data_IF_554596278022
#
_entry.id   IF_554596278022
#
_cell.length_a   1.000
_cell.length_b   1.000
_cell.length_c   1.000
_cell.angle_alpha   90.00
_cell.angle_beta   90.00
_cell.angle_gamma   90.00
#
_symmetry.space_group_name_H-M   'P 1'
#
loop_
_entity.id
_entity.type
_entity.pdbx_description
1 polymer ?
#
# COMPACT_ATOMS: atom_id res chain seq x y z
N UNK A 1 -19.77 16.46 -6.23
CA UNK A 1 -18.88 15.67 -7.07
C UNK A 1 -18.06 14.77 -6.50
N UNK A 2 -18.39 13.56 -5.35
CA UNK A 2 -17.35 13.00 -4.83
C UNK A 2 -17.57 11.48 -5.71
N UNK A 3 -16.15 10.69 -5.00
CA UNK A 3 -15.54 9.43 -5.84
C UNK A 3 -14.47 9.25 -6.01
N UNK A 4 -13.06 9.76 -5.24
CA UNK A 4 -12.24 9.27 -5.34
C UNK A 4 -12.15 8.41 -3.98
N UNK A 5 -12.70 7.39 -3.51
CA UNK A 5 -12.39 6.42 -2.09
C UNK A 5 -11.13 5.85 -2.57
N UNK A 6 -10.33 5.58 -1.48
CA UNK A 6 -9.46 4.77 -0.93
C UNK A 6 -8.82 3.93 -1.68
N UNK A 7 -7.64 4.22 -2.17
CA UNK A 7 -6.77 3.31 -2.74
C UNK A 7 -6.27 2.43 -1.60
N UNK A 8 -7.17 1.24 -1.18
CA UNK A 8 -6.54 -0.03 -0.38
C UNK A 8 -4.59 0.17 -0.93
N UNK A 9 -4.12 -0.04 -0.14
CA UNK A 9 -2.68 0.37 -0.29
C UNK A 9 -1.98 -1.09 -1.49
N UNK A 10 -1.80 -0.69 -2.77
CA UNK A 10 -1.98 -1.45 -3.97
C UNK A 10 -0.41 -1.90 -3.24
N UNK A 11 -0.03 -2.86 -2.48
CA UNK A 11 1.26 -3.99 -2.27
C UNK A 11 1.51 -4.22 -4.49
N UNK A 12 2.72 -3.62 -4.59
CA UNK A 12 2.90 -4.17 -5.82
C UNK A 12 2.78 -5.22 -6.24
N UNK A 13 2.18 -6.34 -7.02
CA UNK A 13 2.67 -7.35 -7.06
C UNK A 13 4.01 -7.75 -7.83
N UNK A 14 4.23 -8.99 -7.01
CA UNK A 14 6.18 -9.13 -7.62
C UNK A 14 6.35 -8.84 -8.88
N UNK A 15 5.31 -8.77 -10.10
CA UNK A 15 5.52 -8.64 -10.87
C UNK A 15 5.68 -6.95 -11.79
N UNK A 16 5.19 -6.49 -10.61
CA UNK A 16 5.49 -4.99 -10.68
C UNK A 16 6.95 -4.65 -9.77
N UNK A 17 7.40 -5.48 -9.56
CA UNK A 17 9.00 -5.30 -8.93
C UNK A 17 9.90 -4.63 -9.90
N UNK A 18 10.15 -5.70 -10.99
CA UNK A 18 10.68 -5.42 -12.06
C UNK A 18 11.00 -4.24 -12.17
N UNK A 19 9.95 -3.17 -12.62
CA UNK A 19 10.45 -1.93 -13.49
C UNK A 19 11.40 -0.94 -12.29
N UNK A 20 11.67 -1.63 -11.03
CA UNK A 20 12.63 -0.85 -10.16
C UNK A 20 14.16 -1.19 -10.56
N UNK A 21 14.54 -2.25 -11.31
CA UNK A 21 15.92 -2.49 -11.78
C UNK A 21 15.86 -2.25 -13.50
N UNK A 22 16.90 -2.15 -13.29
CA UNK A 22 18.00 -1.63 -14.79
C UNK A 22 18.13 -2.88 -15.93
N UNK A 23 18.34 -4.04 -15.09
CA UNK A 23 18.64 -4.95 -15.33
C UNK A 23 17.75 -6.31 -14.99
N UNK A 24 16.87 -6.63 -15.82
CA UNK A 24 16.39 -8.12 -15.28
C UNK A 24 16.84 -9.41 -14.88
N UNK A 25 17.94 -9.78 -14.93
CA UNK A 25 18.57 -10.73 -14.70
C UNK A 25 18.73 -10.18 -13.29
N UNK A 26 19.17 -9.71 -12.93
CA UNK A 26 19.54 -8.77 -11.33
C UNK A 26 18.24 -9.27 -10.22
N UNK A 27 17.13 -8.51 -11.05
CA UNK A 27 15.75 -8.81 -10.36
C UNK A 27 15.26 -9.92 -9.92
N UNK A 28 15.37 -10.83 -11.15
CA UNK A 28 14.87 -12.56 -10.95
C UNK A 28 16.04 -12.94 -9.84
N UNK A 29 17.15 -12.54 -9.66
CA UNK A 29 18.29 -13.42 -8.76
C UNK A 29 17.75 -12.47 -7.03
N UNK A 30 17.60 -11.51 -7.32
CA UNK A 30 17.24 -11.17 -5.59
C UNK A 30 16.06 -11.24 -5.42
N UNK A 31 14.75 -11.30 -6.10
CA UNK A 31 13.30 -11.86 -6.21
C UNK A 31 13.42 -12.69 -5.88
N UNK A 32 13.60 -13.91 -5.96
CA UNK A 32 14.01 -15.24 -5.38
C UNK A 32 14.73 -15.82 -4.83
N UNK A 33 15.57 -14.92 -4.14
CA UNK A 33 15.93 -14.72 -2.53
C UNK A 33 15.01 -13.97 -1.58
N UNK A 34 14.83 -12.92 -2.49
CA UNK A 34 13.24 -12.66 -0.89
C UNK A 34 12.46 -13.22 -1.04
N UNK A 35 11.66 -13.71 -1.83
CA UNK A 35 10.51 -14.76 -1.79
C UNK A 35 10.88 -15.71 -0.78
N UNK A 36 11.93 -16.78 -1.11
CA UNK A 36 12.20 -17.96 -0.28
C UNK A 36 13.08 -17.93 0.71
N UNK A 37 13.43 -16.25 0.88
CA UNK A 37 14.22 -16.25 2.49
C UNK A 37 13.32 -14.99 3.57
N UNK A 38 12.04 -15.30 3.41
CA UNK A 38 10.63 -14.60 3.86
C UNK A 38 9.83 -14.62 4.62
N UNK A 39 9.43 -13.93 5.55
CA UNK A 39 8.05 -14.41 5.74
C UNK A 39 6.88 -12.89 5.20
N UNK A 40 5.87 -13.37 4.47
CA UNK A 40 5.40 -12.06 4.59
C UNK A 40 4.00 -11.59 4.80
N UNK A 41 4.35 -10.82 5.20
CA UNK A 41 2.72 -10.05 6.38
C UNK A 41 1.82 -9.27 5.67
N UNK A 42 0.95 -9.94 5.29
CA UNK A 42 -0.42 -9.01 4.50
C UNK A 42 -0.75 -7.82 5.42
N UNK A 43 -0.48 -6.55 5.46
CA UNK A 43 -0.97 -5.56 6.16
C UNK A 43 -1.87 -4.83 5.64
N UNK A 44 -3.55 -5.59 5.68
CA UNK A 44 -4.31 -4.61 5.25
C UNK A 44 -5.17 -3.81 6.41
N UNK A 45 -5.66 -2.63 6.06
CA UNK A 45 -6.15 -1.80 7.07
C UNK A 45 -5.36 -0.33 6.16
N UNK A 46 -6.57 0.42 6.76
CA UNK A 46 -6.32 2.16 6.19
C UNK A 46 -4.56 2.17 6.61
N UNK A 47 -3.89 3.33 6.19
CA UNK A 47 -2.68 3.50 6.88
C UNK A 47 -2.88 4.59 7.73
N UNK A 48 -1.71 4.22 8.84
CA UNK A 48 -1.93 4.75 9.95
C UNK A 48 -1.28 6.28 9.99
N UNK A 49 -1.03 6.70 9.11
CA UNK A 49 -0.50 8.27 9.24
C UNK A 49 -1.32 9.29 8.92
N UNK A 50 -2.40 9.19 8.94
CA UNK A 50 -3.29 10.32 9.36
C UNK A 50 -3.54 9.96 10.43
N UNK A 51 -3.60 9.80 11.07
CA UNK A 51 -4.18 9.46 12.78
C UNK A 51 -2.44 10.38 13.71
N UNK A 52 -1.41 10.48 13.26
CA UNK A 52 -0.19 10.97 13.48
C UNK A 52 0.27 12.40 13.00
N UNK A 53 -0.61 13.07 11.51
CA UNK A 53 -0.45 13.94 10.89
C UNK A 53 -0.26 15.25 11.91
N UNK A 54 0.51 16.04 12.33
CA UNK A 54 0.37 17.33 12.95
C UNK A 54 -0.60 18.77 11.92
N UNK A 55 -1.44 19.05 12.32
CA UNK A 55 -2.58 19.50 11.73
C UNK A 55 -4.29 18.80 11.27
N UNK A 56 -4.27 17.70 11.50
CA UNK A 56 -4.98 16.81 11.11
C UNK A 56 -6.61 17.35 12.08
N UNK A 57 -7.43 17.97 11.12
CA UNK A 57 -8.99 18.05 12.12
C UNK A 57 -9.50 16.38 12.40
N UNK A 58 -9.83 16.32 13.41
CA UNK A 58 -10.40 15.19 13.44
C UNK A 58 -11.57 14.27 12.31
N UNK A 59 -11.60 12.92 12.38
CA UNK A 59 -12.44 12.17 10.63
C UNK A 59 -13.21 12.68 10.96
N UNK A 60 -14.18 13.50 9.72
CA UNK A 60 -15.10 13.69 8.61
C UNK A 60 -16.38 12.52 9.23
N UNK A 61 -16.79 11.73 10.19
CA UNK A 61 -17.45 10.86 10.13
C UNK A 61 -18.53 11.29 9.09
N UNK A 62 -18.61 10.41 8.19
CA UNK A 62 -19.48 10.50 6.86
C UNK A 62 -20.69 9.69 7.16
N UNK A 63 -20.85 9.06 8.05
CA UNK A 63 -22.21 7.76 8.52
C UNK A 63 -23.10 8.73 9.05
N UNK A 64 -23.31 9.93 9.18
CA UNK A 64 -24.38 10.66 10.07
C UNK A 64 -25.00 11.12 8.54
N UNK A 65 -25.22 11.22 7.37
CA UNK A 65 -26.19 11.76 5.71
C UNK A 65 -26.78 10.64 5.62
N UNK A 66 -27.65 10.00 6.37
CA UNK A 66 -29.24 9.37 5.87
C UNK A 66 -30.09 9.53 6.88
N UNK A 67 -31.03 10.58 7.35
CA UNK A 67 -32.01 10.31 7.61
C UNK A 67 -33.58 9.86 6.80
#
# INVERSE_FOLDING_TARGET
LAGQNGHNEHVPAPVDWYNLFPNPVVAESLLDRLINTSHQILMDGPSYRPRKRPGATAPVDNTKATR
#
